data_IF_519236357358
#
_entry.id   IF_519236357358
#
_cell.length_a   1.000
_cell.length_b   1.000
_cell.length_c   1.000
_cell.angle_alpha   90.00
_cell.angle_beta   90.00
_cell.angle_gamma   90.00
#
_symmetry.space_group_name_H-M   'P 1'
#
loop_
_entity.id
_entity.type
_entity.pdbx_description
1 polymer ?
#
# COMPACT_ATOMS: atom_id res chain seq x y z
N UNK A 1 -7.97 -1.94 -7.62
CA UNK A 1 -9.41 -1.08 -7.77
C UNK A 1 -9.22 0.53 -7.04
N UNK A 2 -7.59 0.46 -6.50
CA UNK A 2 -7.16 2.05 -5.89
C UNK A 2 -6.93 2.68 -6.96
N UNK A 3 -6.70 2.51 -8.13
CA UNK A 3 -5.97 3.65 -9.27
C UNK A 3 -6.78 4.64 -9.57
N UNK A 4 -8.10 5.10 -8.77
CA UNK A 4 -9.01 6.50 -8.70
C UNK A 4 -9.25 7.00 -7.67
N UNK A 5 -8.20 6.61 -6.76
CA UNK A 5 -8.11 7.45 -5.51
C UNK A 5 -6.77 8.36 -5.31
N UNK A 6 -7.01 9.87 -4.79
CA UNK A 6 -5.93 10.22 -4.26
C UNK A 6 -4.77 9.71 -3.77
N UNK A 7 -3.32 10.02 -3.17
CA UNK A 7 -2.36 9.58 -2.82
C UNK A 7 -3.23 9.79 -1.20
N UNK A 8 -3.67 10.29 -0.64
CA UNK A 8 -3.82 10.42 0.77
C UNK A 8 -5.01 9.50 0.96
N UNK A 9 -6.15 9.49 0.47
CA UNK A 9 -7.11 8.05 0.27
C UNK A 9 -6.41 6.99 0.60
N UNK A 10 -5.32 6.38 -0.61
CA UNK A 10 -5.31 5.23 -0.91
C UNK A 10 -4.57 4.91 0.37
N UNK A 11 -3.53 5.62 0.77
CA UNK A 11 -2.67 5.33 2.18
C UNK A 11 -3.88 4.96 2.87
N UNK A 12 -4.60 5.84 3.09
CA UNK A 12 -5.38 5.46 4.46
C UNK A 12 -6.24 3.77 4.27
N UNK A 13 -6.73 3.75 3.06
CA UNK A 13 -8.16 2.53 2.68
C UNK A 13 -6.63 1.52 2.65
N UNK A 14 -5.51 1.85 2.64
CA UNK A 14 -4.37 0.54 2.88
C UNK A 14 -3.98 0.20 4.63
N UNK A 15 -4.09 1.48 5.15
CA UNK A 15 -4.31 1.65 6.93
C UNK A 15 -5.33 0.64 6.98
N UNK A 16 -6.24 0.59 6.66
CA UNK A 16 -7.36 -0.11 7.35
C UNK A 16 -6.93 -1.69 6.75
N UNK A 17 -6.83 -2.05 5.51
CA UNK A 17 -6.74 -3.27 4.69
C UNK A 17 -5.74 -4.18 6.15
N UNK A 18 -4.18 -2.95 6.35
CA UNK A 18 -3.37 -3.79 7.11
C UNK A 18 -3.19 -3.94 8.79
N UNK A 19 -4.62 -3.24 9.32
CA UNK A 19 -5.37 -3.38 10.44
C UNK A 19 -5.81 -4.49 10.44
N UNK A 20 -6.91 -4.75 9.49
CA UNK A 20 -8.05 -5.89 9.08
C UNK A 20 -6.92 -7.13 8.64
N UNK A 21 -5.96 -7.10 8.34
CA UNK A 21 -4.94 -8.15 8.38
C UNK A 21 -3.87 -8.29 9.43
N UNK A 22 -3.51 -7.62 10.28
CA UNK A 22 -2.87 -7.40 11.28
C UNK A 22 -3.60 -8.50 12.21
N UNK A 23 -5.15 -8.45 12.23
CA UNK A 23 -6.07 -8.72 13.16
C UNK A 23 -6.56 -10.53 12.53
N UNK A 24 -6.04 -10.95 11.44
CA UNK A 24 -5.94 -12.77 10.96
C UNK A 24 -7.07 -12.38 9.64
N UNK A 25 -7.28 -11.49 9.72
CA UNK A 25 -8.13 -11.51 8.08
C UNK A 25 -7.63 -11.22 6.99
N UNK A 26 -7.24 -12.72 5.67
CA UNK A 26 -6.78 -12.46 4.58
C UNK A 26 -7.29 -11.67 3.97
N UNK A 27 -6.30 -10.81 3.05
CA UNK A 27 -7.17 -9.79 2.24
C UNK A 27 -6.40 -10.11 1.17
N UNK A 28 -6.44 -10.13 0.12
CA UNK A 28 -6.24 -10.17 -1.38
C UNK A 28 -6.39 -8.91 -2.17
N UNK A 29 -5.98 -8.10 -2.58
CA UNK A 29 -5.95 -7.03 -3.28
C UNK A 29 -5.21 -7.36 -4.84
N UNK A 30 -5.58 -6.50 -6.15
CA UNK A 30 -4.83 -6.30 -7.09
C UNK A 30 -4.87 -5.05 -7.95
N UNK A 31 -3.52 -5.19 -7.76
CA UNK A 31 -2.96 -3.40 -8.05
C UNK A 31 -2.01 -3.56 -9.13
N UNK A 32 -2.11 -2.39 -10.22
CA UNK A 32 -0.93 -1.90 -11.30
C UNK A 32 0.11 -1.07 -10.43
N UNK A 33 0.08 -0.88 -9.80
CA UNK A 33 0.91 0.24 -8.96
C UNK A 33 1.90 -0.31 -7.65
N UNK A 34 3.27 -0.14 -8.07
CA UNK A 34 4.30 -0.85 -7.21
C UNK A 34 3.82 -0.43 -5.40
N UNK A 35 4.07 0.64 -5.52
CA UNK A 35 3.91 1.55 -4.02
C UNK A 35 2.65 1.59 -3.54
N UNK A 36 1.41 0.84 -3.87
CA UNK A 36 0.69 -0.09 -3.13
C UNK A 36 1.00 -1.43 -2.78
N UNK A 37 1.16 -2.09 -3.60
CA UNK A 37 2.04 -3.63 -3.72
C UNK A 37 3.16 -3.30 -2.42
N UNK A 38 3.64 -2.46 -1.79
CA UNK A 38 4.61 -2.61 -0.92
C UNK A 38 4.25 -2.36 0.10
N UNK A 39 2.60 -2.12 0.51
CA UNK A 39 2.03 -2.39 1.68
C UNK A 39 1.64 -3.58 2.05
N UNK A 40 1.73 -4.65 1.27
CA UNK A 40 1.32 -6.16 1.32
C UNK A 40 2.18 -6.76 2.12
N UNK A 41 2.02 -8.06 3.01
CA UNK A 41 3.04 -8.71 3.47
C UNK A 41 3.72 -9.63 2.15
N UNK A 42 2.94 -9.95 1.33
CA UNK A 42 3.13 -10.76 0.06
C UNK A 42 2.95 -10.15 -1.17
N UNK A 43 3.97 -10.35 -2.57
CA UNK A 43 3.74 -9.64 -3.61
C UNK A 43 3.56 -11.13 -4.75
N UNK A 44 2.50 -11.19 -5.04
CA UNK A 44 2.50 -11.94 -6.46
C UNK A 44 2.50 -11.25 -7.90
N UNK A 45 3.53 -11.20 -8.86
CA UNK A 45 3.80 -10.77 -10.16
C UNK A 45 2.78 -11.77 -10.87
N UNK A 46 2.14 -10.88 -12.02
CA UNK A 46 1.23 -12.25 -12.81
C UNK A 46 1.50 -11.61 -14.27
N UNK A 47 1.89 -12.58 -14.84
CA UNK A 47 1.86 -11.87 -16.87
C UNK A 47 1.56 -13.31 -17.31
N UNK A 48 0.28 -12.91 -17.87
CA UNK A 48 -0.07 -14.03 -19.38
C UNK A 48 -0.33 -15.12 -18.80
N UNK A 49 -1.36 -14.92 -17.96
CA UNK A 49 -2.05 -15.86 -16.66
C UNK A 49 -0.94 -16.72 -15.72
N UNK A 50 0.25 -16.17 -16.07
CA UNK A 50 1.39 -17.36 -14.81
C UNK A 50 1.79 -16.54 -14.20
N UNK A 51 2.11 -17.33 -13.17
CA UNK A 51 2.85 -16.32 -11.87
C UNK A 51 4.78 -16.34 -12.28
N UNK A 52 4.65 -14.59 -12.23
CA UNK A 52 6.78 -14.63 -12.32
C UNK A 52 6.97 -14.98 -11.49
N UNK A 53 6.92 -14.19 -10.23
CA UNK A 53 7.75 -13.58 -8.95
C UNK A 53 6.34 -13.81 -7.84
N UNK A 54 6.67 -14.29 -6.59
CA UNK A 54 6.21 -14.86 -5.72
C UNK A 54 6.87 -14.49 -4.32
N UNK A 55 6.63 -13.66 -3.12
CA UNK A 55 8.08 -13.05 -2.54
C UNK A 55 7.18 -12.23 -1.42
N UNK A 56 7.85 -12.81 -0.44
CA UNK A 56 7.24 -11.46 0.62
C UNK A 56 7.99 -10.09 0.34
N UNK A 57 7.56 -9.64 1.25
CA UNK A 57 7.64 -7.90 0.85
C UNK A 57 8.83 -8.01 2.12
N UNK A 58 9.90 -7.15 1.51
CA UNK A 58 11.05 -7.40 2.68
C UNK A 58 10.96 -6.37 3.58
N UNK A 59 10.66 -5.12 2.90
CA UNK A 59 10.72 -3.62 3.57
C UNK A 59 8.94 -3.34 3.49
N UNK A 60 7.59 -3.79 4.11
CA UNK A 60 7.05 -3.51 4.25
C UNK A 60 6.75 -2.29 4.66
N UNK A 61 5.79 -1.50 3.68
CA UNK A 61 5.66 0.36 4.54
C UNK A 61 4.05 0.07 4.86
N UNK A 62 4.19 0.82 5.97
CA UNK A 62 3.27 1.16 6.82
C UNK A 62 2.54 2.07 6.87
N UNK A 63 0.90 2.14 6.73
CA UNK A 63 0.42 3.37 6.46
C UNK A 63 0.49 4.25 7.03
N UNK A 64 0.83 4.17 8.51
CA UNK A 64 0.23 5.12 9.55
C UNK A 64 1.33 5.54 9.65
N UNK A 65 2.76 5.39 9.15
CA UNK A 65 4.11 5.88 8.91
C UNK A 65 4.13 6.45 7.47
N UNK A 66 3.96 6.30 6.08
CA UNK A 66 3.18 6.90 5.33
C UNK A 66 2.54 8.40 5.45
N UNK A 67 1.19 8.24 6.44
CA UNK A 67 0.31 9.34 6.30
C UNK A 67 1.37 10.02 7.65
N UNK A 68 1.98 9.78 8.30
CA UNK A 68 2.77 10.64 8.55
C UNK A 68 3.62 11.77 8.11
N UNK A 69 4.57 10.84 7.04
CA UNK A 69 5.07 11.64 6.41
C UNK A 69 4.74 12.75 5.14
N UNK A 70 3.27 12.45 4.83
CA UNK A 70 2.96 12.93 3.45
C UNK A 70 2.10 14.74 4.38
N UNK A 71 1.90 13.73 5.82
CA UNK A 71 1.08 15.57 6.44
C UNK A 71 2.33 16.40 6.96
N UNK A 72 3.84 15.94 6.76
CA UNK A 72 4.73 16.85 7.26
C UNK A 72 5.25 17.40 5.82
N UNK A 73 5.05 17.05 5.02
CA UNK A 73 5.36 17.10 3.62
C UNK A 73 4.27 18.33 3.07
N UNK A 74 2.88 18.07 3.43
CA UNK A 74 1.89 19.50 3.38
C UNK A 74 1.86 20.61 4.16
N UNK A 75 2.51 20.07 5.29
CA UNK A 75 2.76 21.46 6.05
C UNK A 75 3.90 21.97 6.16
N UNK A 76 4.77 21.80 5.20
CA UNK A 76 6.37 21.94 4.86
C UNK A 76 5.81 23.10 3.44
N UNK A 77 5.13 22.85 2.50
CA UNK A 77 4.59 23.40 1.54
C UNK A 77 3.90 24.87 1.82
N UNK A 78 2.45 24.21 2.75
CA UNK A 78 1.87 25.61 3.58
C UNK A 78 2.54 26.97 4.58
N UNK A 79 3.50 26.37 4.89
CA UNK A 79 4.42 27.58 5.14
C UNK A 79 5.50 28.10 4.79
N UNK A 80 5.72 27.73 3.05
CA UNK A 80 6.15 28.40 2.02
C UNK A 80 4.98 29.97 1.06
#
# INVERSE_FOLDING_TARGET
PTGNLDTRTSIEVMGVFQSLNDQGITVVMVTHELDIASFARRKVVMRDGLIRTDEAVAARWHAAEALAELDVEQKAVHLA
#
